data_IF_493307975144
#
_entry.id   IF_493307975144
#
_cell.length_a   1.000
_cell.length_b   1.000
_cell.length_c   1.000
_cell.angle_alpha   90.00
_cell.angle_beta   90.00
_cell.angle_gamma   90.00
#
_symmetry.space_group_name_H-M   'P 1'
#
loop_
_entity.id
_entity.type
_entity.pdbx_description
1 polymer ?
#
# COMPACT_ATOMS: atom_id res chain seq x y z
N UNK A 1 -0.13 -14.55 -0.01
CA UNK A 1 -0.16 -13.10 0.45
C UNK A 1 0.29 -12.40 0.82
N UNK A 2 1.25 -11.55 0.22
CA UNK A 2 1.80 -10.58 0.61
C UNK A 2 1.74 -9.17 0.68
N UNK A 3 1.78 -8.48 1.22
CA UNK A 3 1.24 -7.03 1.61
C UNK A 3 3.01 -6.35 2.04
N UNK A 4 3.32 -4.84 1.21
CA UNK A 4 4.27 -4.36 1.27
C UNK A 4 3.60 -3.10 1.47
N UNK A 5 4.19 -2.05 2.69
CA UNK A 5 4.26 -0.50 2.81
C UNK A 5 5.59 0.21 2.28
N UNK A 6 5.64 1.05 1.06
CA UNK A 6 6.23 1.22 0.79
C UNK A 6 6.42 2.67 1.22
N UNK A 7 7.31 3.56 2.15
CA UNK A 7 6.99 4.75 2.52
C UNK A 7 8.16 5.73 2.40
N UNK A 8 8.58 7.38 2.94
CA UNK A 8 9.69 7.17 3.18
C UNK A 8 9.12 8.64 2.82
N UNK A 9 10.56 9.74 3.11
CA UNK A 9 10.69 11.16 2.73
C UNK A 9 10.19 11.36 1.19
N UNK A 10 9.73 13.30 0.80
CA UNK A 10 9.66 13.56 -0.21
C UNK A 10 11.17 13.32 -0.91
N UNK A 11 11.27 12.57 -2.24
CA UNK A 11 12.91 12.52 -2.92
C UNK A 11 13.63 11.01 -2.68
N UNK A 12 12.94 10.67 -1.59
CA UNK A 12 13.43 9.32 -1.13
C UNK A 12 13.40 8.36 -2.22
N UNK A 13 13.03 8.23 -3.24
CA UNK A 13 12.87 7.47 -4.32
C UNK A 13 11.58 6.38 -4.39
N UNK A 14 10.82 6.53 -3.27
CA UNK A 14 9.35 6.03 -3.28
C UNK A 14 8.53 5.36 -4.86
N UNK A 15 8.65 6.78 -5.29
CA UNK A 15 8.10 5.97 -6.66
C UNK A 15 8.74 5.29 -7.55
N UNK A 16 10.47 5.08 -7.77
CA UNK A 16 10.76 4.01 -7.89
C UNK A 16 10.80 2.54 -7.74
N UNK A 17 10.41 2.51 -6.06
CA UNK A 17 10.45 1.11 -5.39
C UNK A 17 9.07 1.05 -6.05
N UNK A 18 8.13 1.13 -6.05
CA UNK A 18 6.89 0.92 -6.34
C UNK A 18 6.49 0.25 -7.85
N UNK A 19 7.92 1.10 -8.97
CA UNK A 19 7.83 0.91 -10.38
C UNK A 19 8.24 -1.08 -10.18
N UNK A 20 9.41 -0.84 -9.50
CA UNK A 20 10.14 -2.28 -9.15
C UNK A 20 9.45 -3.47 -8.56
N UNK A 21 8.73 -3.37 -7.61
CA UNK A 21 7.19 -4.45 -6.82
C UNK A 21 6.08 -4.26 -7.84
N UNK A 22 6.00 -3.05 -8.98
CA UNK A 22 5.07 -3.72 -10.30
C UNK A 22 5.63 -4.48 -11.03
N UNK A 23 6.99 -4.65 -11.79
CA UNK A 23 7.92 -5.34 -12.39
C UNK A 23 7.57 -6.71 -11.48
N UNK A 24 7.91 -6.54 -9.95
CA UNK A 24 7.82 -7.72 -9.49
C UNK A 24 6.60 -8.84 -9.53
N UNK A 25 5.33 -8.15 -9.75
CA UNK A 25 4.27 -8.39 -9.84
C UNK A 25 2.77 -7.90 -8.55
N UNK A 26 3.51 -7.18 -8.01
CA UNK A 26 2.83 -6.07 -6.60
C UNK A 26 1.88 -5.52 -7.28
N UNK A 27 0.64 -5.86 -7.08
CA UNK A 27 -0.55 -4.34 -7.26
C UNK A 27 -0.45 -3.39 -6.33
N UNK A 28 0.26 -2.30 -6.89
CA UNK A 28 0.79 -0.70 -6.07
C UNK A 28 -0.28 0.14 -5.99
N UNK A 29 -0.64 0.60 -4.72
CA UNK A 29 -1.74 1.48 -4.30
C UNK A 29 -1.17 2.36 -3.75
N UNK A 30 -1.26 3.60 -4.27
CA UNK A 30 -0.62 5.18 -3.87
C UNK A 30 -1.85 6.31 -3.23
N UNK A 31 -1.66 6.86 -2.20
CA UNK A 31 -2.46 7.58 -0.86
C UNK A 31 -3.22 6.88 -0.51
N UNK A 32 -3.30 5.62 -0.08
CA UNK A 32 -4.45 5.09 0.75
C UNK A 32 -4.64 5.36 2.11
N UNK A 33 -5.56 6.12 2.56
CA UNK A 33 -5.74 6.15 3.81
C UNK A 33 -5.45 5.11 4.75
N UNK A 34 -4.87 4.93 5.98
CA UNK A 34 -4.67 3.61 6.75
C UNK A 34 -5.79 2.99 6.94
N UNK A 35 -6.59 3.74 7.29
CA UNK A 35 -8.31 3.08 7.85
C UNK A 35 -9.18 2.60 6.60
N UNK A 36 -8.86 2.46 5.37
CA UNK A 36 -9.17 1.97 4.12
C UNK A 36 -8.33 0.55 3.85
N UNK A 37 -7.31 0.60 4.59
CA UNK A 37 -5.85 -0.22 4.08
C UNK A 37 -6.03 -1.49 4.93
N UNK A 38 -7.27 -1.17 6.02
CA UNK A 38 -7.63 -2.90 6.87
C UNK A 38 -9.06 -3.24 6.37
N UNK A 39 -9.86 -2.58 5.81
CA UNK A 39 -10.91 -2.77 4.73
C UNK A 39 -10.91 -3.82 3.86
N UNK A 40 -9.60 -3.06 3.06
CA UNK A 40 -9.05 -3.47 1.75
C UNK A 40 -9.01 -4.79 2.08
N UNK A 41 -7.65 -4.73 2.71
CA UNK A 41 -7.29 -6.44 3.07
C UNK A 41 -8.40 -7.34 3.56
N UNK A 42 -9.07 -6.81 4.35
CA UNK A 42 -10.41 -7.46 4.66
C UNK A 42 -11.18 -8.35 3.57
N UNK A 43 -11.12 -7.40 2.42
CA UNK A 43 -11.99 -7.37 1.61
C UNK A 43 -11.43 -8.49 -0.03
N UNK A 44 -9.98 -8.42 0.18
CA UNK A 44 -9.11 -9.20 -0.66
C UNK A 44 -9.20 -10.87 0.03
N UNK A 45 -8.60 -10.90 1.66
CA UNK A 45 -9.15 -12.43 1.79
C UNK A 45 -10.27 -12.90 1.72
N UNK A 46 -11.49 -12.24 1.73
CA UNK A 46 -12.61 -12.75 1.09
C UNK A 46 -13.12 -13.34 0.07
N UNK A 47 -12.03 -12.96 -1.35
CA UNK A 47 -11.81 -12.96 -2.50
C UNK A 47 -11.37 -13.89 -2.73
N UNK A 48 -12.06 -15.44 -3.40
CA UNK A 48 -11.45 -16.76 -3.93
C UNK A 48 -10.28 -16.26 -5.26
N UNK A 49 -9.16 -16.50 -5.56
CA UNK A 49 -8.46 -15.65 -6.64
C UNK A 49 -8.15 -14.55 -6.43
N UNK A 50 -8.20 -13.96 -5.53
CA UNK A 50 -8.08 -12.30 -4.88
C UNK A 50 -6.30 -11.70 -5.38
N UNK A 51 -5.91 -10.75 -5.17
CA UNK A 51 -4.32 -10.15 -5.37
C UNK A 51 -3.63 -10.79 -4.33
N UNK A 52 -2.81 -11.32 -4.59
CA UNK A 52 -1.41 -12.22 -3.97
C UNK A 52 -0.59 -11.47 -3.47
N UNK A 53 0.11 -10.23 -4.39
CA UNK A 53 0.99 -9.08 -4.05
C UNK A 53 0.48 -8.00 -3.81
N UNK A 54 0.71 -7.36 -2.90
CA UNK A 54 0.07 -5.74 -2.78
C UNK A 54 0.86 -5.12 -2.26
N UNK A 55 0.98 -3.84 -3.11
CA UNK A 55 1.93 -2.66 -2.31
C UNK A 55 1.22 -1.86 -2.11
N UNK A 56 1.10 -0.67 -0.43
CA UNK A 56 0.34 0.20 -0.28
C UNK A 56 1.72 1.02 -0.07
N UNK A 57 1.66 2.80 -1.00
CA UNK A 57 2.31 4.04 -0.64
C UNK A 57 1.71 4.28 0.20
N UNK A 58 2.40 4.79 1.79
CA UNK A 58 2.33 5.60 2.46
C UNK A 58 3.29 7.22 2.86
N UNK A 59 2.54 7.79 2.90
CA UNK A 59 3.69 9.66 2.74
C UNK A 59 3.20 10.00 4.00
N UNK A 60 3.80 10.68 4.55
CA UNK A 60 3.54 11.67 5.72
C UNK A 60 2.37 12.53 5.65
N UNK A 61 1.82 12.99 4.32
CA UNK A 61 0.94 13.78 4.04
C UNK A 61 -0.58 12.68 4.59
N UNK A 62 -0.41 11.57 5.17
CA UNK A 62 -1.28 10.25 5.34
C UNK A 62 -1.06 10.57 7.05
N UNK A 63 0.11 10.99 7.51
CA UNK A 63 0.07 11.34 8.67
C UNK A 63 -1.26 11.63 9.83
N UNK A 64 -2.06 12.54 9.69
CA UNK A 64 -3.07 13.25 9.90
C UNK A 64 -4.31 11.93 9.73
N UNK A 65 -4.32 11.19 8.99
CA UNK A 65 -5.13 10.27 9.05
C UNK A 65 -4.81 9.16 9.96
N UNK A 66 -3.50 9.02 10.40
CA UNK A 66 -3.36 8.12 12.03
C UNK A 66 -3.85 8.20 13.28
N UNK A 67 -4.60 9.50 13.21
CA UNK A 67 -5.25 10.03 14.90
C UNK A 67 -6.57 9.51 14.95
N UNK A 68 -7.22 9.34 14.74
CA UNK A 68 -7.68 8.38 14.62
C UNK A 68 -8.22 6.32 14.38
N UNK A 69 -6.93 6.11 14.86
CA UNK A 69 -6.22 4.49 14.88
C UNK A 69 -6.79 3.73 15.89
#
# INVERSE_FOLDING_TARGET
MEFIIVTGLSGAGKSYAVRCLEDLGYYAIDNMPPQLIREFVGLVKRTSGGLEKIAFVADIRGGKFFDDL
#
